data_IF_352501952181
#
_entry.id   IF_352501952181
#
_cell.length_a   1.000
_cell.length_b   1.000
_cell.length_c   1.000
_cell.angle_alpha   90.00
_cell.angle_beta   90.00
_cell.angle_gamma   90.00
#
_symmetry.space_group_name_H-M   'P 1'
#
loop_
_entity.id
_entity.type
_entity.pdbx_description
1 polymer ?
#
# COMPACT_ATOMS: atom_id res chain seq x y z
N UNK A 1 -12.39 9.89 -3.83
CA UNK A 1 -11.61 9.48 -4.98
C UNK A 1 -12.01 7.76 -5.17
N UNK A 2 -12.55 7.50 -6.49
CA UNK A 2 -12.64 6.20 -6.27
C UNK A 2 -11.23 5.31 -6.45
N UNK A 3 -10.88 4.39 -5.93
CA UNK A 3 -9.76 3.67 -6.19
C UNK A 3 -9.50 3.35 -7.59
N UNK A 4 -8.55 3.27 -8.12
CA UNK A 4 -7.86 2.78 -9.48
C UNK A 4 -7.89 1.10 -9.48
N UNK A 5 -8.62 0.56 -10.38
CA UNK A 5 -8.98 -0.59 -10.47
C UNK A 5 -7.64 -1.25 -10.59
N UNK A 6 -7.05 -0.74 -11.64
CA UNK A 6 -6.14 -1.69 -11.85
C UNK A 6 -5.11 -2.13 -10.34
N UNK A 7 -5.06 -0.57 -9.38
CA UNK A 7 -4.08 -1.09 -8.02
C UNK A 7 -4.96 -1.68 -7.14
N UNK A 8 -6.36 -2.10 -7.33
CA UNK A 8 -7.10 -2.79 -6.36
C UNK A 8 -6.60 -4.28 -7.09
N UNK A 9 -6.85 -4.71 -7.78
CA UNK A 9 -6.98 -6.22 -8.82
C UNK A 9 -5.22 -6.85 -8.56
N UNK A 10 -4.18 -6.09 -8.33
CA UNK A 10 -3.00 -6.06 -7.95
C UNK A 10 -2.22 -5.84 -6.39
N UNK A 11 -3.51 -5.29 -5.66
CA UNK A 11 -2.86 -4.91 -4.37
C UNK A 11 -2.31 -6.19 -3.52
N UNK A 12 -3.15 -7.50 -3.67
CA UNK A 12 -2.10 -8.56 -3.18
C UNK A 12 -0.54 -8.29 -3.39
N UNK A 13 -0.24 -7.99 -4.85
CA UNK A 13 1.21 -8.49 -4.58
C UNK A 13 1.69 -7.06 -3.95
N UNK A 14 1.49 -5.95 -3.35
CA UNK A 14 2.19 -4.61 -2.90
C UNK A 14 2.56 -5.47 -1.10
N UNK A 15 0.91 -5.97 -0.92
CA UNK A 15 0.72 -6.44 0.57
C UNK A 15 1.88 -7.43 1.04
N UNK A 16 2.47 -8.23 0.05
CA UNK A 16 2.66 -9.31 0.37
C UNK A 16 4.76 -9.05 0.55
N UNK A 17 5.29 -8.08 -0.45
CA UNK A 17 6.26 -7.88 -1.05
C UNK A 17 6.95 -6.63 -0.31
N UNK A 18 6.53 -5.76 0.37
CA UNK A 18 7.32 -4.75 0.75
C UNK A 18 6.89 -4.32 2.09
N UNK A 19 8.22 -3.11 2.50
CA UNK A 19 7.94 -2.49 4.23
C UNK A 19 6.65 -2.20 4.09
N UNK A 20 6.11 -2.58 5.84
CA UNK A 20 4.91 -2.26 6.00
C UNK A 20 5.23 -1.19 6.96
N UNK A 21 4.61 0.20 6.84
CA UNK A 21 4.69 0.95 7.62
C UNK A 21 3.28 1.40 8.59
N UNK A 22 3.07 1.32 9.78
CA UNK A 22 1.73 1.28 10.37
C UNK A 22 1.67 2.65 10.17
N UNK A 23 -0.19 2.76 9.60
CA UNK A 23 -1.06 4.33 9.21
C UNK A 23 -1.56 4.69 10.70
N UNK A 24 -0.62 5.37 10.99
CA UNK A 24 -0.80 6.17 12.61
C UNK A 24 -1.41 7.68 12.30
N UNK A 25 -1.85 8.12 10.97
CA UNK A 25 -2.03 9.32 11.29
C UNK A 25 -3.41 9.54 11.80
N UNK A 26 -4.35 8.69 11.79
CA UNK A 26 -5.56 9.19 12.40
C UNK A 26 -6.00 7.97 13.53
N UNK A 27 -6.45 7.96 14.42
CA UNK A 27 -7.35 6.93 15.33
C UNK A 27 -8.48 6.31 14.43
N UNK A 28 -8.19 5.06 13.85
CA UNK A 28 -8.96 4.41 12.80
C UNK A 28 -10.03 3.49 13.44
N UNK A 29 -9.72 3.47 14.98
CA UNK A 29 -10.20 2.03 15.41
C UNK A 29 -9.91 0.37 15.38
N UNK A 30 -8.57 0.36 14.23
CA UNK A 30 -8.57 -0.84 13.65
C UNK A 30 -6.93 -0.17 13.43
N UNK A 31 -5.87 -1.15 13.13
CA UNK A 31 -4.68 -1.39 13.35
C UNK A 31 -4.65 -1.03 11.46
N UNK A 32 -3.66 -0.28 10.48
CA UNK A 32 -3.86 0.10 9.12
C UNK A 32 -2.00 -0.29 8.97
N UNK A 33 -1.84 -0.35 7.95
CA UNK A 33 -0.76 -0.74 7.35
C UNK A 33 -0.91 0.15 5.66
N UNK A 34 0.08 1.03 5.45
CA UNK A 34 0.64 1.74 4.23
C UNK A 34 2.01 0.47 3.59
N UNK A 35 2.02 0.19 2.34
CA UNK A 35 2.66 -0.96 1.54
C UNK A 35 2.72 0.15 0.08
N UNK A 36 4.22 0.44 -0.08
CA UNK A 36 4.62 0.79 -1.41
C UNK A 36 4.93 -0.38 -2.29
N UNK A 37 4.41 -0.45 -3.48
CA UNK A 37 5.04 -1.71 -4.68
C UNK A 37 4.80 -1.07 -6.08
N UNK A 38 5.31 -1.34 -6.97
CA UNK A 38 5.55 -1.20 -8.10
C UNK A 38 4.89 -2.77 -9.08
N UNK A 39 3.90 -2.43 -9.45
CA UNK A 39 2.81 -2.78 -10.62
C UNK A 39 3.42 -2.17 -12.58
N UNK A 40 3.70 -3.29 -12.97
CA UNK A 40 4.47 -2.54 -14.52
C UNK A 40 5.81 -1.81 -13.70
N UNK A 41 4.84 -0.36 -14.39
CA UNK A 41 5.89 0.82 -14.34
C UNK A 41 5.65 1.74 -13.23
N UNK A 42 4.51 1.94 -12.53
CA UNK A 42 3.59 2.16 -11.59
C UNK A 42 3.95 2.01 -10.70
N UNK A 43 3.74 3.07 -9.58
CA UNK A 43 4.28 3.05 -8.22
C UNK A 43 3.24 3.02 -7.07
N UNK A 44 2.22 2.02 -6.39
CA UNK A 44 1.07 2.37 -5.73
C UNK A 44 1.09 2.37 -4.63
N UNK A 45 0.37 3.13 -4.08
CA UNK A 45 -0.05 2.97 -2.21
C UNK A 45 -1.09 2.20 -1.91
N UNK A 46 -0.64 1.02 -1.24
CA UNK A 46 -2.29 0.46 -0.77
C UNK A 46 -2.23 0.75 0.60
N UNK A 47 -3.76 1.07 1.13
CA UNK A 47 -3.86 0.96 2.50
C UNK A 47 -4.55 -0.49 2.99
N UNK A 48 -4.03 -1.07 3.92
CA UNK A 48 -4.69 -2.19 4.65
C UNK A 48 -4.79 -2.85 6.18
N UNK A 49 -5.63 -3.42 5.84
CA UNK A 49 -5.61 -3.89 7.61
C UNK A 49 -5.77 -5.39 7.71
N UNK A 50 -5.28 -6.95 8.32
CA UNK A 50 -5.02 -7.50 8.75
C UNK A 50 -6.55 -8.02 9.55
N UNK A 51 -6.77 -9.03 8.91
CA UNK A 51 -8.38 -9.66 9.45
C UNK A 51 -8.02 -11.41 10.05
N UNK A 52 -7.09 -11.76 9.51
CA UNK A 52 -6.74 -12.75 9.79
C UNK A 52 -5.00 -12.97 9.28
N UNK A 53 -4.65 -14.37 9.71
CA UNK A 53 -3.11 -14.80 9.63
C UNK A 53 -2.97 -14.30 8.02
N UNK A 54 -4.04 -14.77 6.29
CA UNK A 54 -3.83 -14.68 5.47
C UNK A 54 -5.19 -13.52 4.71
N UNK A 55 -5.85 -13.71 5.67
CA UNK A 55 -7.24 -12.41 5.26
C UNK A 55 -7.02 -11.28 5.42
N UNK A 56 -6.39 -10.64 4.53
CA UNK A 56 -6.56 -8.84 4.67
C UNK A 56 -7.47 -8.11 3.55
N UNK A 57 -8.21 -6.93 4.41
CA UNK A 57 -9.15 -5.89 3.59
C UNK A 57 -8.31 -4.73 3.06
N UNK A 58 -8.12 -4.76 1.65
CA UNK A 58 -7.90 -3.43 1.08
C UNK A 58 -8.48 -2.10 1.21
N UNK A 59 -8.37 -0.90 2.38
CA UNK A 59 -9.01 -0.11 2.68
C UNK A 59 -8.65 0.81 0.97
N UNK A 60 -7.78 1.20 0.44
CA UNK A 60 -7.48 1.96 -0.33
C UNK A 60 -6.37 1.67 -1.14
N UNK A 61 -6.26 1.51 -2.59
CA UNK A 61 -4.80 1.23 -3.72
C UNK A 61 -5.38 2.19 -4.76
N UNK A 62 -3.87 3.03 -4.89
CA UNK A 62 -4.34 4.03 -5.50
C UNK A 62 -2.58 4.37 -6.27
N UNK A 63 -2.58 4.94 -7.38
CA UNK A 63 -1.21 5.66 -7.67
C UNK A 63 -0.65 6.62 -6.86
N UNK A 64 0.89 6.23 -6.04
CA UNK A 64 1.44 6.86 -5.47
C UNK A 64 1.79 8.62 -5.93
N UNK A 65 2.08 8.92 -5.05
CA UNK A 65 2.42 10.22 -5.01
C UNK A 65 4.10 10.49 -5.32
N UNK A 66 4.32 12.33 -5.51
CA UNK A 66 5.92 11.65 -5.47
C UNK A 66 6.33 11.22 -4.50
N UNK A 67 6.17 12.28 -3.44
CA UNK A 67 6.97 11.41 -1.90
C UNK A 67 6.83 9.71 -1.66
N UNK A 68 5.79 9.78 -1.77
CA UNK A 68 5.58 8.08 -1.96
C UNK A 68 6.84 7.01 -2.79
N UNK A 69 6.84 7.93 -4.14
CA UNK A 69 7.94 7.24 -5.04
C UNK A 69 9.15 7.56 -4.72
N UNK A 70 9.47 8.93 -4.00
CA UNK A 70 10.89 8.95 -3.39
C UNK A 70 11.26 8.34 -2.38
N UNK A 71 10.17 7.94 -1.43
CA UNK A 71 10.21 6.82 -0.50
C UNK A 71 10.81 5.53 -0.92
N UNK A 72 10.01 4.95 -2.03
CA UNK A 72 9.92 3.79 -2.30
C UNK A 72 11.34 3.49 -3.12
N UNK A 73 11.73 4.38 -3.85
CA UNK A 73 12.67 4.43 -4.72
C UNK A 73 14.00 3.94 -3.88
N UNK A 74 13.97 5.02 -2.39
CA UNK A 74 15.32 5.30 -1.41
C UNK A 74 15.24 4.27 -0.87
N UNK A 75 14.23 3.28 -0.85
CA UNK A 75 14.49 2.02 0.12
C UNK A 75 14.74 0.84 -0.43
N UNK A 76 14.10 0.97 -1.89
CA UNK A 76 14.22 -0.54 -2.48
C UNK A 76 15.71 -0.22 -3.16
N UNK A 77 15.98 0.81 -3.91
CA UNK A 77 17.45 0.66 -4.51
C UNK A 77 18.67 1.52 -4.17
N UNK A 78 18.89 1.11 -2.94
CA UNK A 78 19.80 2.11 -2.21
C UNK A 78 21.59 2.07 -3.27
#
# INVERSE_FOLDING_TARGET
>A
MSPDRAGLDRAREIVYTKVDRIDDREDYGELRFIGLGRVDIEIYRVVYTWRAENVVRIISAQKAGRHEREVYYRTTFP
#
